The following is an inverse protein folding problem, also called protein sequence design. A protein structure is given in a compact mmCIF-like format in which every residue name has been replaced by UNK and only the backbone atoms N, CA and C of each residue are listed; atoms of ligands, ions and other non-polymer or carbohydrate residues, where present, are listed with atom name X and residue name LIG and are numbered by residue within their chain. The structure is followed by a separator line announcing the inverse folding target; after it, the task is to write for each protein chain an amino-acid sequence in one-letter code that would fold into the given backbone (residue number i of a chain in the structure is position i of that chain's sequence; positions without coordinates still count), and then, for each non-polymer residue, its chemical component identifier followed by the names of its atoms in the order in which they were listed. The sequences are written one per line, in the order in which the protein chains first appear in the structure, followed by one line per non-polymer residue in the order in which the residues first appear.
data_IF_316932445663
#
_entry.id   IF_316932445663
#
_cell.length_a   1.000
_cell.length_b   1.000
_cell.length_c   1.000
_cell.angle_alpha   90.00
_cell.angle_beta   90.00
_cell.angle_gamma   90.00
#
_symmetry.space_group_name_H-M   'P 1'
#
loop_
_entity.id
_entity.type
_entity.pdbx_description
1 polymer ?
#
# COMPACT_ATOMS: atom_id res chain seq x y z
N UNK A 1 14.15 7.54 -17.18
CA UNK A 1 13.35 7.50 -16.19
C UNK A 1 14.26 7.39 -15.23
N UNK A 2 14.68 8.58 -14.01
CA UNK A 2 15.68 8.82 -13.28
C UNK A 2 14.77 8.10 -11.87
N UNK A 3 15.21 6.55 -11.44
CA UNK A 3 15.48 5.81 -10.09
C UNK A 3 15.74 6.81 -9.14
N UNK A 4 14.38 7.58 -8.40
CA UNK A 4 14.91 8.32 -7.21
C UNK A 4 14.73 7.18 -6.17
N UNK A 5 15.00 8.15 -4.73
CA UNK A 5 14.28 7.25 -3.62
C UNK A 5 12.88 7.25 -3.56
N UNK A 6 12.64 6.63 -3.16
CA UNK A 6 10.95 7.10 -2.53
C UNK A 6 10.91 7.94 -1.41
N UNK A 7 10.29 8.73 -1.93
CA UNK A 7 9.69 9.84 0.30
C UNK A 7 9.13 8.93 0.88
N UNK A 8 9.13 9.55 1.67
CA UNK A 8 8.75 8.70 2.85
C UNK A 8 7.04 9.09 3.27
N UNK A 9 6.17 8.40 3.84
CA UNK A 9 4.78 8.38 3.75
C UNK A 9 4.16 10.14 4.79
N UNK A 10 3.74 10.42 4.19
CA UNK A 10 3.02 11.91 5.18
C UNK A 10 2.52 11.51 6.35
N UNK A 11 3.03 12.30 7.21
CA UNK A 11 2.14 12.26 8.64
C UNK A 11 0.96 12.78 8.67
N UNK A 12 -0.08 12.22 9.91
CA UNK A 12 -1.73 12.33 9.69
C UNK A 12 -2.23 12.09 8.65
N UNK A 13 -1.93 10.99 8.54
CA UNK A 13 -2.94 10.20 7.49
C UNK A 13 -3.30 8.75 8.26
N UNK A 14 -4.54 8.50 8.10
CA UNK A 14 -5.55 7.65 8.78
C UNK A 14 -4.62 6.20 7.93
N UNK A 15 -4.51 5.57 8.92
CA UNK A 15 -4.06 3.86 8.72
C UNK A 15 -5.01 3.08 9.21
N UNK A 16 -5.15 1.40 8.67
CA UNK A 16 -5.90 0.65 8.64
C UNK A 16 -5.00 -0.65 8.84
N UNK A 17 -4.94 -1.89 9.36
CA UNK A 17 -4.88 -2.92 9.84
C UNK A 17 -3.39 -2.86 9.68
N UNK A 18 -2.83 -1.95 10.86
CA UNK A 18 -1.71 -1.98 11.94
C UNK A 18 -1.75 -1.29 13.03
N UNK A 19 -1.33 -1.79 13.99
CA UNK A 19 -1.26 -0.98 15.21
C UNK A 19 -0.50 0.47 15.13
N UNK A 20 0.24 0.87 14.45
CA UNK A 20 0.85 2.18 14.37
C UNK A 20 1.09 2.20 13.02
N UNK A 21 1.20 4.25 12.48
CA UNK A 21 1.69 4.32 11.35
C UNK A 21 3.30 3.86 10.64
N UNK A 22 2.77 3.47 9.25
CA UNK A 22 3.96 2.63 8.96
C UNK A 22 5.42 3.93 7.74
N UNK A 23 6.31 3.66 8.68
CA UNK A 23 7.91 4.03 7.85
C UNK A 23 8.38 3.24 7.12
N UNK A 24 8.44 4.12 6.12
CA UNK A 24 9.63 3.45 4.65
C UNK A 24 10.90 2.90 5.42
N UNK A 25 11.60 3.87 6.05
CA UNK A 25 12.56 3.66 6.21
C UNK A 25 13.08 2.38 7.69
N UNK A 26 11.98 1.88 7.95
CA UNK A 26 11.78 0.31 8.69
C UNK A 26 11.51 -0.51 8.31
N UNK A 27 11.03 -0.46 6.92
CA UNK A 27 11.14 -1.29 6.17
C UNK A 27 12.17 -1.93 4.88
N UNK A 28 13.47 -1.54 5.56
CA UNK A 28 15.06 -1.85 4.97
C UNK A 28 14.99 -3.36 4.83
N UNK A 29 15.77 -3.86 3.90
CA UNK A 29 15.72 -4.81 3.48
C UNK A 29 14.90 -6.21 3.13
N UNK A 30 13.67 -5.57 3.26
CA UNK A 30 12.55 -6.31 2.12
C UNK A 30 12.22 -5.49 0.84
N UNK A 31 11.19 -5.98 0.16
CA UNK A 31 10.92 -5.66 -1.03
C UNK A 31 9.29 -4.37 -0.64
N UNK A 32 9.28 -3.79 -1.22
CA UNK A 32 8.02 -2.94 -0.76
C UNK A 32 7.16 -2.64 -2.22
N UNK A 33 5.97 -2.99 -2.00
CA UNK A 33 4.54 -3.15 -3.21
C UNK A 33 3.49 -1.83 -2.54
N UNK A 34 3.58 -0.81 -3.42
CA UNK A 34 2.70 0.20 -2.77
C UNK A 34 1.50 0.00 -3.97
N UNK A 35 0.59 -0.16 -3.96
CA UNK A 35 -0.40 -0.40 -4.80
C UNK A 35 -1.73 1.05 -4.49
N UNK A 36 -1.85 1.81 -5.21
CA UNK A 36 -2.60 2.92 -5.77
C UNK A 36 -3.93 2.33 -6.12
N UNK A 37 -4.74 2.45 -5.11
CA UNK A 37 -6.29 1.99 -5.70
C UNK A 37 -7.23 3.13 -5.06
N UNK A 38 -8.44 2.05 -5.49
CA UNK A 38 -10.02 3.26 -4.74
C UNK A 38 -10.85 1.82 -4.72
N UNK A 39 -11.61 1.42 -3.92
CA UNK A 39 -12.75 0.79 -3.69
C UNK A 39 -13.57 0.59 -4.83
N UNK A 40 -14.23 1.46 -5.42
CA UNK A 40 -15.04 1.35 -6.62
C UNK A 40 -14.30 0.95 -7.64
N UNK A 41 -13.16 0.93 -7.89
CA UNK A 41 -12.81 0.05 -9.31
C UNK A 41 -12.44 -1.40 -9.35
N UNK A 42 -13.49 -1.59 -10.27
CA UNK A 42 -13.62 -3.36 -10.46
C UNK A 42 -12.26 -3.67 -11.01
N UNK A 43 -11.39 -3.07 -11.31
CA UNK A 43 -9.48 -3.11 -11.78
C UNK A 43 -9.04 -3.48 -10.10
N UNK A 44 -9.45 -2.65 -9.54
CA UNK A 44 -8.47 -2.57 -8.12
C UNK A 44 -9.35 -3.65 -7.23
N UNK A 45 -10.41 -4.27 -7.08
CA UNK A 45 -10.83 -5.52 -6.71
C UNK A 45 -10.49 -6.88 -7.43
N UNK A 46 -10.26 -6.83 -8.97
CA UNK A 46 -9.55 -8.29 -9.09
C UNK A 46 -8.18 -8.42 -8.46
N UNK A 47 -7.08 -6.90 -8.85
CA UNK A 47 -5.64 -6.88 -8.68
C UNK A 47 -5.77 -7.41 -6.38
N UNK A 48 -7.14 -7.63 -5.74
CA UNK A 48 -6.85 -7.95 -4.07
C UNK A 48 -6.67 -9.49 -4.15
N UNK A 49 -6.72 -9.90 -4.79
CA UNK A 49 -6.31 -11.63 -5.03
C UNK A 49 -4.77 -12.00 -4.77
N UNK A 50 -4.85 -11.17 -6.02
CA UNK A 50 -3.29 -11.35 -6.56
C UNK A 50 -2.14 -10.56 -5.18
N UNK A 51 -2.60 -9.49 -4.76
CA UNK A 51 -2.11 -9.16 -3.70
C UNK A 51 -2.45 -10.10 -2.24
N UNK A 52 -2.84 -11.09 -2.19
CA UNK A 52 -3.45 -11.95 -1.03
C UNK A 52 -2.10 -12.68 -1.44
N UNK A 53 -2.63 -13.67 -2.54
CA UNK A 53 -1.06 -14.17 -2.85
C UNK A 53 -0.01 -14.46 -2.58
N UNK A 54 0.45 -13.40 -2.99
CA UNK A 54 1.88 -12.21 -2.81
C UNK A 54 2.22 -12.13 -1.40
N UNK A 55 1.11 -11.64 -0.36
CA UNK A 55 1.43 -11.44 0.64
C UNK A 55 1.38 -12.44 1.34
N UNK A 56 1.07 -14.01 0.98
CA UNK A 56 1.33 -14.83 1.51
C UNK A 56 2.06 -15.42 1.48
N UNK A 57 2.68 -15.32 -0.05
CA UNK A 57 3.96 -16.41 -0.56
C UNK A 57 5.04 -15.87 -0.28
N UNK A 58 5.05 -14.39 -0.08
CA UNK A 58 6.61 -13.74 0.71
C UNK A 58 6.37 -12.64 1.74
N UNK A 59 5.37 -13.63 2.47
CA UNK A 59 5.20 -13.14 4.09
C UNK A 59 6.71 -12.17 4.90
N UNK A 60 7.83 -12.56 4.44
CA UNK A 60 9.06 -12.50 5.47
C UNK A 60 9.58 -11.62 4.83
N UNK A 61 9.61 -11.24 3.17
CA UNK A 61 10.06 -10.54 2.13
C UNK A 61 9.79 -9.21 1.51
N UNK A 62 8.14 -9.62 1.51
CA UNK A 62 7.30 -8.59 1.01
C UNK A 62 6.13 -7.59 1.66
N UNK A 63 7.00 -6.09 1.90
CA UNK A 63 5.87 -5.46 2.38
C UNK A 63 4.60 -5.12 1.17
N UNK A 64 3.23 -5.20 1.55
CA UNK A 64 2.44 -4.47 0.54
C UNK A 64 1.66 -3.41 1.65
N UNK A 65 1.38 -2.40 0.81
CA UNK A 65 1.15 -0.55 1.27
C UNK A 65 0.00 -0.56 0.29
N UNK A 66 -1.20 -0.21 0.57
CA UNK A 66 -2.05 0.34 -0.26
C UNK A 66 -2.38 1.45 -0.03
N UNK A 67 -2.27 1.99 -0.88
CA UNK A 67 -2.44 3.67 -0.74
C UNK A 67 -4.05 4.12 -1.16
N UNK A 68 -4.73 4.14 -0.75
CA UNK A 68 -6.52 4.29 -1.02
C UNK A 68 -6.20 6.24 -1.57
N UNK A 69 -6.53 6.09 -2.77
CA UNK A 69 -6.83 7.04 -3.61
C UNK A 69 -8.08 7.78 -4.28
N UNK A 70 -8.75 7.99 -3.50
CA UNK A 70 -10.61 8.12 -3.67
C UNK A 70 -10.84 8.58 -4.83
N UNK A 71 -11.57 8.26 -5.54
CA UNK A 71 -12.04 9.26 -6.73
C UNK A 71 -13.38 9.91 -6.68
N UNK A 72 -13.99 9.45 -5.57
CA UNK A 72 -15.52 9.93 -5.03
C UNK A 72 -15.25 10.81 -3.88
N UNK A 73 -16.16 11.83 -3.20
CA UNK A 73 -16.09 12.30 -1.82
C UNK A 73 -16.53 11.22 -0.57
N UNK A 74 -17.45 10.41 -1.50
CA UNK A 74 -17.46 9.53 -0.14
C UNK A 74 -16.78 8.12 0.19
N UNK A 75 -15.68 8.01 -0.58
CA UNK A 75 -14.77 7.30 -0.09
C UNK A 75 -13.56 8.06 0.71
N UNK A 76 -13.56 9.40 0.83
CA UNK A 76 -12.44 9.44 1.67
C UNK A 76 -13.10 8.72 2.74
N UNK A 77 -11.66 8.56 3.51
CA UNK A 77 -11.80 8.03 5.12
C UNK A 77 -10.15 8.15 5.57
#
# INVERSE_FOLDING_TARGET
MERSRVPEIPDGLQWFNVDSPVSLHKQAGRVLLLDFGNYSSIHCQHVLSDLHYLASKYRDRLVIIGIHSPQFPGEKG
#
